data_IF_907102583604
#
_entry.id   IF_907102583604
#
_cell.length_a   1.000
_cell.length_b   1.000
_cell.length_c   1.000
_cell.angle_alpha   90.00
_cell.angle_beta   90.00
_cell.angle_gamma   90.00
#
_symmetry.space_group_name_H-M   'P 1'
#
loop_
_entity.id
_entity.type
_entity.pdbx_description
1 polymer ?
#
# COMPACT_ATOMS: atom_id res chain seq x y z
N UNK A 1 4.63 23.93 6.63
CA UNK A 1 3.34 23.46 5.99
C UNK A 1 3.89 22.55 4.67
N UNK A 2 3.90 21.67 4.48
CA UNK A 2 4.78 21.18 3.19
C UNK A 2 3.82 21.28 2.09
N UNK A 3 3.65 22.17 1.24
CA UNK A 3 3.00 22.33 0.28
C UNK A 3 2.46 20.77 -0.99
N UNK A 4 1.69 20.53 -0.41
CA UNK A 4 0.98 19.36 -0.86
C UNK A 4 0.60 19.04 -2.49
N UNK A 5 0.47 20.18 -3.18
CA UNK A 5 -0.06 20.42 -4.62
C UNK A 5 1.28 20.20 -5.53
N UNK A 6 2.66 19.86 -5.07
CA UNK A 6 3.48 19.56 -6.15
C UNK A 6 4.10 18.17 -6.17
N UNK A 7 3.23 17.54 -5.26
CA UNK A 7 3.68 15.71 -5.53
C UNK A 7 2.94 15.65 -7.07
N UNK A 8 3.85 14.75 -7.66
CA UNK A 8 3.53 14.13 -9.05
C UNK A 8 2.25 13.20 -8.68
N UNK A 9 1.06 13.42 -9.69
CA UNK A 9 0.11 11.81 -9.60
C UNK A 9 0.42 10.80 -9.63
N UNK A 10 -0.06 9.54 -8.25
CA UNK A 10 0.19 8.39 -8.22
C UNK A 10 -0.78 7.98 -9.63
N UNK A 11 0.08 7.31 -10.63
CA UNK A 11 0.13 7.10 -11.65
C UNK A 11 0.11 5.31 -11.63
N UNK A 12 0.38 4.84 -10.62
CA UNK A 12 1.15 3.53 -10.42
C UNK A 12 -0.23 2.37 -9.93
N UNK A 13 -0.20 1.40 -10.69
CA UNK A 13 -1.27 0.21 -10.42
C UNK A 13 -0.37 -1.48 -9.71
N UNK A 14 -0.98 -1.35 -8.52
CA UNK A 14 -0.17 -2.67 -7.81
C UNK A 14 -0.91 -3.66 -7.94
N UNK A 15 -0.50 -5.15 -8.50
CA UNK A 15 -1.17 -6.54 -8.52
C UNK A 15 -0.67 -7.12 -7.28
N UNK A 16 -1.07 -7.66 -6.33
CA UNK A 16 -0.65 -8.80 -5.06
C UNK A 16 -1.39 -9.58 -5.94
N UNK A 17 -0.49 -11.04 -5.84
CA UNK A 17 -1.14 -12.56 -5.76
C UNK A 17 -0.31 -13.09 -5.39
N UNK A 18 -0.56 -14.27 -4.84
CA UNK A 18 0.20 -15.39 -5.01
C UNK A 18 0.15 -15.37 -3.27
N UNK A 19 -1.04 -14.96 -2.41
CA UNK A 19 -0.26 -14.63 -0.73
C UNK A 19 -1.34 -16.16 -0.76
N UNK A 20 -1.35 -16.02 0.70
CA UNK A 20 -2.05 -17.29 1.37
C UNK A 20 -3.37 -16.83 1.91
N UNK A 21 -3.39 -15.80 1.61
CA UNK A 21 -4.91 -14.72 1.80
C UNK A 21 -5.66 -14.62 0.36
N UNK A 22 -6.30 -14.87 0.14
CA UNK A 22 -7.01 -14.73 -1.73
C UNK A 22 -8.02 -13.17 -1.13
N UNK A 23 -8.13 -12.71 0.10
CA UNK A 23 -8.81 -11.50 0.30
C UNK A 23 -7.65 -10.39 -0.12
N UNK A 24 -5.85 -10.58 0.21
CA UNK A 24 -5.11 -9.49 -0.10
C UNK A 24 -5.02 -9.54 -1.83
N UNK A 25 -4.89 -10.75 -2.18
CA UNK A 25 -4.81 -10.66 -3.10
C UNK A 25 -5.89 -9.95 -5.00
N UNK A 26 -5.26 -9.35 -5.55
CA UNK A 26 -6.30 -8.24 -6.65
C UNK A 26 -5.35 -7.25 -6.93
N UNK A 27 -5.93 -6.37 -7.33
CA UNK A 27 -5.75 -4.97 -8.13
C UNK A 27 -5.56 -3.90 -7.11
N UNK A 28 -5.03 -2.96 -7.12
CA UNK A 28 -4.80 -1.50 -6.09
C UNK A 28 -4.53 -0.61 -7.24
N UNK A 29 -5.24 0.26 -6.75
CA UNK A 29 -5.41 1.92 -7.40
C UNK A 29 -4.76 2.83 -6.71
N UNK A 30 -4.29 4.16 -7.43
CA UNK A 30 -3.95 4.86 -6.66
C UNK A 30 -4.53 5.20 -5.49
N UNK A 31 -4.38 5.60 -3.93
CA UNK A 31 -5.56 5.73 -3.01
C UNK A 31 -6.29 6.75 -3.03
N UNK A 32 -7.79 6.92 -3.07
CA UNK A 32 -8.61 8.41 -2.65
C UNK A 32 -8.87 8.57 -1.67
N UNK A 33 -8.47 8.02 -0.50
CA UNK A 33 -8.34 8.13 0.93
C UNK A 33 -8.22 9.60 1.40
N UNK A 34 -9.32 10.55 1.99
CA UNK A 34 -9.06 11.92 2.54
C UNK A 34 -7.95 11.79 3.08
N UNK A 35 -7.29 13.71 2.41
CA UNK A 35 -5.94 13.98 3.54
C UNK A 35 -6.64 13.75 5.11
N UNK A 36 -6.10 12.91 5.52
CA UNK A 36 -5.82 12.33 7.45
C UNK A 36 -4.47 12.98 7.71
N UNK A 37 -4.26 13.40 9.00
CA UNK A 37 -2.77 13.73 9.82
C UNK A 37 -2.50 12.28 10.36
N UNK A 38 -1.60 11.65 10.15
CA UNK A 38 -0.61 10.59 10.45
C UNK A 38 -0.27 10.94 11.83
N UNK A 39 -0.34 9.85 12.82
CA UNK A 39 0.12 9.79 14.36
C UNK A 39 1.53 10.73 14.47
N UNK A 40 2.21 10.44 13.07
CA UNK A 40 3.57 11.15 12.93
C UNK A 40 3.57 12.38 12.20
N UNK A 41 2.32 12.97 12.55
CA UNK A 41 2.22 14.47 12.33
C UNK A 41 2.60 15.16 10.38
N UNK A 42 2.33 13.69 9.94
CA UNK A 42 2.34 14.05 8.03
C UNK A 42 0.81 13.84 7.81
N UNK A 43 0.83 15.06 6.71
CA UNK A 43 -0.66 15.20 6.12
C UNK A 43 -0.66 14.14 5.07
N UNK A 44 -1.69 13.03 4.82
CA UNK A 44 -1.36 12.33 3.65
C UNK A 44 -2.42 13.34 3.16
N UNK A 45 -2.39 12.68 1.56
CA UNK A 45 -3.48 13.47 0.29
C UNK A 45 -3.65 12.10 -0.41
N UNK A 46 -4.64 12.46 -1.85
CA UNK A 46 -4.77 11.43 -2.89
C UNK A 46 -3.46 10.69 -3.47
N UNK A 47 -3.73 9.95 -3.34
CA UNK A 47 -1.85 9.03 -4.02
C UNK A 47 -1.53 8.71 -3.10
N UNK A 48 -1.16 9.33 -1.61
CA UNK A 48 -0.15 9.28 -1.10
C UNK A 48 -0.42 9.12 0.70
N UNK A 49 0.24 8.54 1.26
CA UNK A 49 0.48 8.32 2.78
C UNK A 49 2.07 8.52 3.47
N UNK A 50 1.87 9.12 4.15
CA UNK A 50 2.99 9.80 4.85
C UNK A 50 4.39 10.51 3.51
N UNK A 51 3.45 11.40 3.09
CA UNK A 51 4.37 11.59 1.76
C UNK A 51 4.86 10.12 0.85
N UNK A 52 4.97 9.09 1.15
CA UNK A 52 5.10 7.98 0.00
C UNK A 52 3.83 7.76 -0.58
N UNK A 53 3.75 6.64 -1.83
CA UNK A 53 2.53 6.46 -2.43
C UNK A 53 2.05 5.53 -1.50
N UNK A 54 0.50 5.48 -2.19
CA UNK A 54 0.05 4.78 -1.20
C UNK A 54 -1.27 3.99 -2.29
N UNK A 55 -1.55 2.94 -1.89
CA UNK A 55 -2.75 2.21 -2.92
C UNK A 55 -3.87 1.74 -2.27
N UNK A 56 -5.25 1.91 -3.05
CA UNK A 56 -6.61 0.77 -2.55
C UNK A 56 -6.99 0.07 -3.29
N UNK A 57 -7.42 -0.71 -2.50
CA UNK A 57 -7.73 -1.85 -3.44
C UNK A 57 -8.45 -1.17 -4.84
N UNK A 58 -8.91 -2.03 -5.80
CA UNK A 58 -9.86 -1.55 -6.97
C UNK A 58 -11.05 -2.19 -6.81
N UNK A 59 -11.41 -3.06 -6.30
CA UNK A 59 -12.61 -3.30 -5.27
C UNK A 59 -13.44 -2.87 -4.49
N UNK A 60 -12.97 -1.77 -3.90
CA UNK A 60 -13.11 -0.86 -2.72
C UNK A 60 -13.99 -1.25 -1.67
N UNK A 61 -13.66 -2.83 -1.25
CA UNK A 61 -13.96 -3.72 -0.16
C UNK A 61 -13.06 -3.79 0.92
N UNK A 62 -12.20 -3.00 0.95
CA UNK A 62 -10.98 -2.92 2.12
C UNK A 62 -11.84 -1.87 3.16
N UNK A 63 -12.21 -2.28 4.50
CA UNK A 63 -12.26 -1.52 5.98
C UNK A 63 -11.22 -0.39 5.71
N UNK A 64 -9.99 -0.77 5.38
CA UNK A 64 -9.13 0.48 5.86
C UNK A 64 -8.31 0.88 4.31
N UNK A 65 -8.84 2.25 4.50
CA UNK A 65 -7.73 3.31 3.58
C UNK A 65 -6.35 3.79 4.11
N UNK A 66 -5.23 3.72 3.39
CA UNK A 66 -5.16 2.86 1.95
C UNK A 66 -4.64 1.33 2.47
N UNK A 67 -4.66 0.71 1.56
CA UNK A 67 -4.89 -0.82 1.87
C UNK A 67 -3.19 -1.30 1.85
N UNK A 68 -2.28 -0.49 0.93
CA UNK A 68 -0.78 -0.62 0.80
C UNK A 68 -0.37 0.82 1.12
N UNK A 69 0.73 0.55 1.96
CA UNK A 69 1.15 1.91 2.77
C UNK A 69 2.75 2.10 3.47
N UNK A 70 3.19 2.82 3.19
CA UNK A 70 4.36 3.13 3.91
C UNK A 70 4.73 3.33 5.18
N UNK A 71 4.85 2.94 6.21
CA UNK A 71 5.37 3.19 7.40
C UNK A 71 6.24 4.10 7.64
N UNK A 72 6.76 5.03 8.12
CA UNK A 72 7.84 5.74 8.54
C UNK A 72 8.82 5.35 9.70
N UNK A 73 7.80 5.20 10.78
CA UNK A 73 8.49 4.87 11.61
C UNK A 73 9.16 3.18 12.23
N UNK A 74 8.28 2.55 10.77
CA UNK A 74 9.16 1.09 11.09
C UNK A 74 9.77 1.05 9.80
N UNK A 75 9.62 2.16 8.79
CA UNK A 75 10.95 1.81 7.68
C UNK A 75 10.24 0.84 6.81
N UNK A 76 9.02 0.59 6.64
CA UNK A 76 8.44 -1.02 5.90
C UNK A 76 7.19 -0.60 5.01
N UNK A 77 7.17 -1.32 3.99
CA UNK A 77 5.79 -1.13 3.04
C UNK A 77 4.78 -2.14 3.78
N UNK A 78 4.22 -2.47 3.57
CA UNK A 78 2.85 -3.01 4.69
C UNK A 78 1.52 -2.90 3.82
N UNK A 79 0.83 -4.24 3.57
CA UNK A 79 -0.29 -4.70 2.61
C UNK A 79 -1.13 -4.94 4.39
N UNK A 80 -2.65 -4.35 4.31
CA UNK A 80 -3.57 -4.86 5.02
C UNK A 80 -4.19 -5.65 4.07
N UNK A 81 -5.04 -6.78 4.90
CA UNK A 81 -6.60 -7.44 4.82
C UNK A 81 -7.84 -6.47 4.12
N UNK A 82 -8.79 -7.22 3.80
CA UNK A 82 -10.17 -6.24 3.88
C UNK A 82 -10.81 -5.99 5.21
N UNK A 83 -10.43 -6.11 6.29
CA UNK A 83 -10.79 -6.20 7.35
C UNK A 83 -9.95 -5.13 7.90
N UNK A 84 -8.74 -4.71 7.40
CA UNK A 84 -8.12 -3.69 7.72
C UNK A 84 -6.66 -3.84 8.97
N UNK A 85 -6.24 -5.33 8.75
CA UNK A 85 -5.42 -5.84 9.84
C UNK A 85 -4.61 -6.19 8.84
N UNK A 86 -2.96 -5.62 9.64
CA UNK A 86 -1.73 -6.17 8.73
C UNK A 86 -1.39 -7.37 8.41
N UNK A 87 -1.51 -7.77 7.54
CA UNK A 87 -0.71 -8.93 6.67
C UNK A 87 0.42 -9.16 6.39
N UNK A 88 0.75 -8.48 5.26
CA UNK A 88 2.18 -8.35 5.35
C UNK A 88 2.80 -7.27 5.64
N UNK A 89 4.05 -7.64 5.53
CA UNK A 89 5.31 -6.11 5.75
C UNK A 89 6.34 -6.37 4.93
N UNK A 90 7.47 -5.36 4.53
CA UNK A 90 8.52 -5.31 3.96
C UNK A 90 9.55 -4.26 4.45
N UNK A 91 10.60 -4.33 5.65
CA UNK A 91 11.47 -3.55 5.39
C UNK A 91 12.64 -3.34 4.77
N UNK A 92 12.19 -1.71 4.06
CA UNK A 92 13.14 -1.40 3.24
C UNK A 92 12.75 0.32 3.42
N UNK A 93 13.57 1.05 2.51
CA UNK A 93 13.61 2.31 2.38
C UNK A 93 13.56 2.83 1.17
N UNK A 94 12.62 1.74 0.29
CA UNK A 94 12.74 1.97 -1.45
C UNK A 94 11.50 2.95 -1.69
N UNK A 95 11.36 3.70 -2.68
CA UNK A 95 10.41 5.23 -2.96
C UNK A 95 9.09 4.25 -3.43
N UNK A 96 9.13 2.67 -4.20
CA UNK A 96 8.08 1.55 -4.27
C UNK A 96 8.02 0.68 -3.70
N UNK A 97 6.96 -0.12 -3.26
CA UNK A 97 6.90 -1.17 -2.98
C UNK A 97 7.69 -2.72 -3.72
N UNK A 98 8.62 -3.31 -2.93
CA UNK A 98 9.84 -4.06 -4.10
C UNK A 98 9.20 -5.34 -4.32
N UNK A 99 9.39 -5.44 -5.66
CA UNK A 99 9.06 -6.30 -6.59
C UNK A 99 10.07 -6.99 -6.81
N UNK A 100 11.29 -7.46 -6.39
CA UNK A 100 12.43 -8.23 -7.00
C UNK A 100 12.56 -9.13 -5.34
N UNK A 101 12.09 -9.16 -4.94
CA UNK A 101 12.46 -10.00 -3.42
C UNK A 101 11.12 -10.23 -2.40
N UNK A 102 11.27 -11.27 -1.51
CA UNK A 102 10.23 -11.58 -1.12
C UNK A 102 9.85 -11.15 0.14
N UNK A 103 8.31 -10.80 0.52
CA UNK A 103 7.41 -10.30 1.61
C UNK A 103 7.55 -10.45 2.49
N UNK A 104 7.83 -10.39 4.10
CA UNK A 104 7.05 -11.12 5.30
C UNK A 104 5.87 -11.45 5.85
N UNK A 105 5.58 -12.48 6.26
CA UNK A 105 4.27 -12.77 6.52
C UNK A 105 3.91 -11.70 7.50
N UNK A 106 2.97 -11.34 8.13
CA UNK A 106 3.44 -10.66 9.37
C UNK A 106 1.82 -10.13 9.75
N UNK A 107 1.73 -10.68 11.55
CA UNK A 107 0.60 -10.42 12.44
C UNK A 107 -0.34 -11.57 11.80
N UNK A 108 -1.76 -11.17 10.96
CA UNK A 108 -2.59 -11.52 10.47
C UNK A 108 -2.36 -12.35 9.55
N UNK A 109 -1.27 -12.34 8.36
CA UNK A 109 -0.50 -13.04 7.27
C UNK A 109 -0.85 -14.58 7.17
N UNK A 110 -0.68 -15.15 6.59
CA UNK A 110 -0.56 -16.51 6.32
C UNK A 110 0.12 -16.81 5.18
N UNK A 111 0.87 -17.50 4.80
CA UNK A 111 1.94 -17.93 3.80
C UNK A 111 1.61 -18.85 2.93
N UNK A 112 1.56 -18.42 1.41
CA UNK A 112 3.21 -18.17 0.70
C UNK A 112 2.87 -16.17 0.76
N UNK A 113 3.76 -15.70 1.10
CA UNK A 113 4.27 -14.15 1.33
C UNK A 113 4.02 -13.90 -0.48
N UNK A 114 3.05 -13.06 -0.34
CA UNK A 114 2.64 -12.09 -1.57
C UNK A 114 3.78 -12.24 -2.78
N UNK A 115 3.38 -11.86 -3.75
CA UNK A 115 3.81 -11.73 -5.26
C UNK A 115 2.97 -10.08 -5.09
N UNK A 116 4.37 -8.97 -5.56
CA UNK A 116 3.85 -7.63 -5.63
C UNK A 116 4.40 -7.46 -7.35
N UNK A 117 3.35 -6.97 -8.09
CA UNK A 117 3.79 -6.36 -9.74
C UNK A 117 3.36 -4.65 -9.67
N UNK A 118 4.36 -4.16 -10.05
CA UNK A 118 3.58 -2.90 -10.48
C UNK A 118 3.75 -2.72 -12.14
N UNK A 119 2.40 -2.09 -12.47
CA UNK A 119 2.01 -1.60 -13.82
C UNK A 119 1.65 -0.15 -13.80
N UNK A 120 2.43 0.23 -14.97
CA UNK A 120 2.13 1.98 -15.33
C UNK A 120 1.03 1.94 -16.06
N UNK A 121 0.20 1.20 -16.14
CA UNK A 121 -1.19 1.40 -17.06
C UNK A 121 -2.60 0.55 -16.27
N UNK A 122 -3.86 0.66 -16.31
CA UNK A 122 -4.66 -0.31 -15.83
C UNK A 122 -4.62 -1.06 -16.16
N UNK A 123 -4.42 -2.44 -15.94
CA UNK A 123 -3.98 -3.85 -16.39
C UNK A 123 -5.61 -4.14 -16.45
N UNK A 124 -6.79 -3.84 -16.28
CA UNK A 124 -8.03 -4.33 -16.54
C UNK A 124 -8.50 -4.15 -18.38
#
# INVERSE_FOLDING_TARGET
MTEMNKLPANTLFIEVSGSGLPEVDGLYVPSEAPPTKSEANVMSSRGYWNGKLAWDRADGKAARSPAISYSIGFKSWRICRLDGHLAYEITCEDELPPTDRQWNVYKMGVAPAPKVVIHHSDPR
#
